data_IF_711579424469
#
_entry.id   IF_711579424469
#
_cell.length_a   1.000
_cell.length_b   1.000
_cell.length_c   1.000
_cell.angle_alpha   90.00
_cell.angle_beta   90.00
_cell.angle_gamma   90.00
#
_symmetry.space_group_name_H-M   'P 1'
#
loop_
_entity.id
_entity.type
_entity.pdbx_description
1 polymer ?
#
# COMPACT_ATOMS: atom_id res chain seq x y z
N UNK A 1 -4.99 28.44 -1.87
CA UNK A 1 -3.98 27.69 -2.72
C UNK A 1 -4.88 26.31 -3.08
N UNK A 2 -4.80 25.62 -1.91
CA UNK A 2 -5.80 24.21 -1.92
C UNK A 2 -7.61 24.14 -2.03
N UNK A 3 -8.27 24.96 -2.02
CA UNK A 3 -9.56 24.91 -2.35
C UNK A 3 -9.98 25.81 -3.86
N UNK A 4 -9.12 26.60 -4.15
CA UNK A 4 -9.00 26.86 -5.37
C UNK A 4 -8.90 25.91 -6.54
N UNK A 5 -7.75 24.89 -6.08
CA UNK A 5 -7.43 23.94 -6.60
C UNK A 5 -8.20 22.35 -6.78
N UNK A 6 -8.51 22.24 -5.82
CA UNK A 6 -10.04 21.51 -5.65
C UNK A 6 -11.15 21.82 -6.07
N UNK A 7 -11.48 23.21 -6.37
CA UNK A 7 -12.51 23.23 -7.37
C UNK A 7 -12.70 23.26 -8.48
N UNK A 8 -11.38 23.54 -9.37
CA UNK A 8 -10.79 23.69 -10.52
C UNK A 8 -10.79 22.07 -11.11
N UNK A 9 -10.31 20.77 -10.27
CA UNK A 9 -10.65 19.54 -9.99
C UNK A 9 -11.81 19.12 -10.22
N UNK A 10 -12.91 19.65 -9.58
CA UNK A 10 -14.26 19.20 -9.49
C UNK A 10 -15.26 20.08 -11.11
N UNK A 11 -14.99 20.89 -11.88
CA UNK A 11 -14.89 21.35 -12.93
C UNK A 11 -15.12 20.32 -14.25
N UNK A 12 -13.75 19.72 -14.36
CA UNK A 12 -13.49 18.45 -14.80
C UNK A 12 -14.35 17.78 -15.20
N UNK A 13 -15.31 17.39 -16.14
CA UNK A 13 -16.14 16.49 -15.89
C UNK A 13 -15.72 15.13 -16.11
N UNK A 14 -14.71 14.85 -16.79
CA UNK A 14 -14.37 13.73 -17.02
C UNK A 14 -13.62 12.86 -15.90
N UNK A 15 -12.57 14.03 -15.01
CA UNK A 15 -12.36 13.95 -13.59
C UNK A 15 -13.68 12.89 -13.03
N UNK A 16 -14.70 14.41 -12.43
CA UNK A 16 -15.86 13.97 -11.44
C UNK A 16 -16.37 12.27 -12.09
N UNK A 17 -16.11 11.84 -13.10
CA UNK A 17 -16.92 10.62 -13.29
C UNK A 17 -15.98 9.53 -13.12
N UNK A 18 -14.53 9.57 -13.45
CA UNK A 18 -14.02 8.74 -13.00
C UNK A 18 -13.67 8.53 -11.26
N UNK A 19 -13.49 9.68 -10.84
CA UNK A 19 -13.71 9.76 -9.05
C UNK A 19 -15.10 9.36 -8.50
N UNK A 20 -16.27 9.34 -8.84
CA UNK A 20 -17.38 8.91 -8.64
C UNK A 20 -17.26 7.41 -8.59
N UNK A 21 -16.69 6.71 -9.88
CA UNK A 21 -16.21 4.98 -10.09
C UNK A 21 -15.63 4.85 -9.10
N UNK A 22 -14.15 5.74 -8.54
CA UNK A 22 -13.84 5.06 -7.56
C UNK A 22 -14.41 5.03 -6.11
N UNK A 23 -15.30 6.44 -5.64
CA UNK A 23 -15.70 6.53 -4.62
C UNK A 23 -16.40 5.71 -4.31
N UNK A 24 -17.56 5.08 -5.40
CA UNK A 24 -18.76 4.17 -5.00
C UNK A 24 -17.97 3.08 -4.87
N UNK A 25 -17.47 2.72 -6.12
CA UNK A 25 -16.28 1.67 -5.87
C UNK A 25 -15.80 1.00 -4.74
N UNK A 26 -14.98 1.90 -3.86
CA UNK A 26 -14.11 1.79 -2.54
C UNK A 26 -14.82 1.82 -1.56
N UNK A 27 -16.14 2.59 -1.41
CA UNK A 27 -16.89 2.30 -0.39
C UNK A 27 -17.76 0.97 -0.36
N UNK A 28 -18.03 0.50 -1.51
CA UNK A 28 -18.39 -1.28 -1.49
C UNK A 28 -16.96 -2.39 -0.66
N UNK A 29 -15.72 -1.67 -1.71
CA UNK A 29 -14.73 -2.49 -0.90
C UNK A 29 -14.71 -2.50 0.37
N UNK A 30 -14.76 -1.02 1.21
CA UNK A 30 -14.67 -1.48 2.19
C UNK A 30 -15.67 -2.30 3.01
N UNK A 31 -17.18 -2.03 2.85
CA UNK A 31 -18.16 -3.40 2.99
C UNK A 31 -17.88 -4.55 3.10
N UNK A 32 -17.22 -4.78 1.23
CA UNK A 32 -17.37 -6.56 1.12
C UNK A 32 -15.64 -6.79 2.39
N UNK A 33 -14.39 -6.03 2.42
CA UNK A 33 -12.96 -6.43 3.47
C UNK A 33 -14.09 -6.28 5.18
N UNK A 34 -14.65 -5.73 5.03
CA UNK A 34 -15.12 -5.72 6.77
C UNK A 34 -15.79 -6.95 7.16
N UNK A 35 -17.15 -7.22 6.36
CA UNK A 35 -17.35 -8.20 6.03
C UNK A 35 -17.35 -9.16 6.29
N UNK A 36 -16.16 -9.87 4.97
CA UNK A 36 -15.24 -10.56 4.88
C UNK A 36 -14.08 -11.16 6.52
N UNK A 37 -13.54 -9.51 7.00
CA UNK A 37 -12.93 -9.97 8.54
C UNK A 37 -13.56 -10.25 9.36
N UNK A 38 -15.09 -9.83 9.82
CA UNK A 38 -15.21 -10.10 10.50
C UNK A 38 -15.91 -11.49 10.86
N UNK A 39 -16.47 -11.96 9.27
CA UNK A 39 -16.94 -13.48 9.53
C UNK A 39 -15.61 -14.42 9.81
N UNK A 40 -14.88 -14.25 8.86
CA UNK A 40 -13.98 -15.17 8.14
C UNK A 40 -12.55 -14.79 10.03
N UNK A 41 -12.32 -13.67 10.15
CA UNK A 41 -11.14 -13.56 11.28
C UNK A 41 -11.80 -13.42 12.83
N UNK A 42 -12.73 -12.85 13.44
CA UNK A 42 -13.43 -12.85 14.03
C UNK A 42 -14.35 -13.54 14.24
N UNK A 43 -14.78 -14.83 14.09
CA UNK A 43 -15.54 -15.46 14.13
C UNK A 43 -15.29 -16.88 15.21
N UNK A 44 -15.71 -17.01 16.20
CA UNK A 44 -14.89 -17.79 16.90
C UNK A 44 -15.12 -19.59 17.13
N UNK A 45 -15.99 -19.68 16.30
CA UNK A 45 -16.45 -21.12 16.19
C UNK A 45 -15.80 -21.63 14.31
N UNK A 46 -15.15 -20.59 14.51
CA UNK A 46 -14.88 -21.13 12.73
C UNK A 46 -12.77 -21.14 12.79
N UNK A 47 -12.25 -20.71 13.45
CA UNK A 47 -10.64 -20.94 13.27
C UNK A 47 -10.57 -21.27 14.96
N UNK A 48 -9.98 -22.50 14.91
CA UNK A 48 -9.49 -22.78 15.61
C UNK A 48 -7.94 -23.35 16.24
N UNK A 49 -7.04 -22.34 15.05
CA UNK A 49 -5.89 -22.12 15.63
C UNK A 49 -5.39 -21.21 15.20
N UNK A 50 -4.12 -20.45 15.50
CA UNK A 50 -3.32 -19.15 14.82
C UNK A 50 -3.04 -19.33 13.35
N UNK A 51 -2.43 -20.99 12.92
CA UNK A 51 -2.04 -20.85 11.67
C UNK A 51 -3.46 -20.70 10.33
N UNK A 52 -4.40 -21.10 10.70
CA UNK A 52 -5.61 -20.85 10.13
C UNK A 52 -5.88 -19.19 10.05
N UNK A 53 -5.94 -18.61 10.97
CA UNK A 53 -5.86 -16.97 11.05
C UNK A 53 -4.53 -16.55 9.80
N UNK A 54 -3.49 -17.37 9.69
CA UNK A 54 -2.12 -16.55 9.14
C UNK A 54 -2.28 -17.19 7.88
N UNK A 55 -3.25 -18.16 7.44
CA UNK A 55 -3.54 -18.56 6.15
C UNK A 55 -4.46 -18.21 5.30
N UNK A 56 -5.56 -17.71 6.38
CA UNK A 56 -6.66 -16.70 5.52
C UNK A 56 -5.60 -15.57 5.24
N UNK A 57 -4.77 -14.68 6.17
CA UNK A 57 -4.56 -13.47 5.67
C UNK A 57 -3.20 -13.71 4.72
N UNK A 58 -2.22 -14.76 4.63
CA UNK A 58 -1.41 -14.92 3.52
C UNK A 58 -2.20 -14.78 2.29
N UNK A 59 -3.30 -15.82 2.61
CA UNK A 59 -4.30 -15.93 1.16
C UNK A 59 -5.19 -14.46 0.50
N UNK A 60 -5.51 -13.80 1.27
CA UNK A 60 -6.20 -12.28 1.21
C UNK A 60 -5.40 -11.70 0.53
N UNK A 61 -3.88 -11.50 0.56
CA UNK A 61 -3.23 -10.73 0.95
C UNK A 61 -1.92 -10.94 -0.40
N UNK A 62 -1.87 -12.59 -0.64
CA UNK A 62 -0.84 -12.91 -1.58
C UNK A 62 -0.55 -12.81 -3.00
N UNK A 63 -3.04 -12.57 -4.03
CA UNK A 63 -2.64 -12.17 -5.13
C UNK A 63 -1.86 -10.83 -5.15
N UNK A 64 -2.35 -9.82 -4.67
CA UNK A 64 -2.14 -8.26 -4.08
C UNK A 64 -0.64 -8.14 -4.77
N UNK A 65 0.21 -9.12 -3.87
CA UNK A 65 1.99 -9.03 -4.59
C UNK A 65 2.08 -9.40 -5.96
N UNK A 66 1.73 -10.65 -6.05
CA UNK A 66 2.38 -11.06 -7.27
C UNK A 66 1.52 -10.87 -8.34
N UNK A 67 0.39 -10.71 -8.92
CA UNK A 67 -0.56 -10.35 -9.84
C UNK A 67 -0.89 -9.12 -10.20
N UNK A 68 0.04 -7.71 -9.13
CA UNK A 68 0.04 -6.64 -8.79
C UNK A 68 1.24 -6.31 -10.44
N UNK A 69 1.93 -6.55 -10.50
CA UNK A 69 3.23 -6.04 -11.62
C UNK A 69 2.30 -6.59 -12.96
N UNK A 70 1.69 -7.24 -13.31
CA UNK A 70 0.98 -8.30 -13.90
C UNK A 70 -0.42 -7.86 -15.09
N UNK A 71 -0.87 -6.84 -13.71
CA UNK A 71 -2.39 -5.97 -14.04
C UNK A 71 -1.81 -5.28 -15.50
N UNK A 72 -0.88 -4.38 -15.35
CA UNK A 72 -0.25 -3.56 -16.51
C UNK A 72 -0.78 -4.15 -18.21
N UNK A 73 -0.02 -5.46 -18.02
CA UNK A 73 0.09 -5.95 -19.24
C UNK A 73 -1.33 -6.69 -19.54
N UNK A 74 -2.42 -6.84 -18.64
CA UNK A 74 -3.94 -7.28 -18.96
C UNK A 74 -4.74 -6.19 -19.31
N UNK A 75 -4.26 -4.69 -18.65
CA UNK A 75 -4.90 -3.18 -18.96
C UNK A 75 -4.40 -2.76 -20.14
N UNK A 76 -3.44 -3.69 -20.91
CA UNK A 76 -2.81 -2.76 -22.28
C UNK A 76 -3.36 -3.39 -23.76
N UNK A 77 -4.65 -4.60 -23.18
CA UNK A 77 -4.98 -5.13 -23.99
C UNK A 77 -6.14 -4.64 -24.73
N UNK A 78 -6.93 -4.09 -23.02
CA UNK A 78 -8.36 -3.73 -22.95
C UNK A 78 -8.80 -2.37 -23.19
N UNK A 79 -9.58 -1.75 -23.36
CA UNK A 79 -10.32 -0.61 -23.18
C UNK A 79 -10.53 -0.66 -21.82
N UNK A 80 -9.98 0.77 -21.13
CA UNK A 80 -9.81 0.74 -19.85
C UNK A 80 -11.80 0.86 -18.89
N UNK A 81 -12.42 1.59 -19.79
CA UNK A 81 -14.19 1.45 -19.66
C UNK A 81 -14.11 0.30 -19.39
N UNK A 82 -14.05 -0.36 -20.18
CA UNK A 82 -14.76 -1.70 -20.57
C UNK A 82 -14.09 -2.63 -18.87
N UNK A 83 -12.48 -2.75 -19.06
CA UNK A 83 -12.24 -3.27 -17.88
C UNK A 83 -12.95 -2.73 -16.54
N UNK A 84 -13.06 -1.45 -16.35
CA UNK A 84 -13.95 -0.74 -15.31
C UNK A 84 -15.34 -1.10 -15.26
N UNK A 85 -16.04 -1.62 -16.63
CA UNK A 85 -17.41 -1.77 -16.01
C UNK A 85 -17.68 -3.33 -15.57
N UNK A 86 -16.41 -4.45 -17.02
CA UNK A 86 -17.02 -5.60 -16.77
C UNK A 86 -16.22 -6.67 -15.57
N UNK A 87 -15.11 -5.60 -15.09
CA UNK A 87 -14.71 -6.14 -14.13
C UNK A 87 -15.81 -5.72 -12.54
N UNK A 88 -16.35 -5.15 -12.33
CA UNK A 88 -17.30 -4.61 -11.72
C UNK A 88 -18.68 -5.39 -11.68
N UNK A 89 -18.80 -5.85 -12.87
CA UNK A 89 -20.34 -6.82 -12.64
C UNK A 89 -19.61 -8.18 -12.49
N UNK A 90 -18.36 -8.83 -12.81
CA UNK A 90 -18.24 -9.93 -12.93
C UNK A 90 -17.56 -9.93 -11.19
N UNK A 91 -17.19 -8.99 -10.41
CA UNK A 91 -17.21 -8.84 -8.94
C UNK A 91 -18.30 -8.89 -8.36
N UNK A 92 -19.47 -7.88 -8.76
CA UNK A 92 -20.53 -8.42 -8.31
C UNK A 92 -21.72 -9.76 -8.02
N UNK A 93 -21.21 -10.60 -9.09
CA UNK A 93 -21.75 -12.38 -9.11
C UNK A 93 -20.76 -12.99 -8.13
N UNK A 94 -19.08 -12.55 -7.92
CA UNK A 94 -18.56 -13.09 -7.03
C UNK A 94 -18.93 -12.70 -5.81
N UNK A 95 -19.31 -11.51 -5.54
CA UNK A 95 -19.64 -11.20 -4.03
C UNK A 95 -21.27 -11.74 -3.71
N UNK A 96 -22.26 -12.11 -4.78
CA UNK A 96 -23.32 -12.88 -4.62
C UNK A 96 -23.08 -14.30 -4.33
N UNK A 97 -22.01 -14.80 -4.92
CA UNK A 97 -21.54 -16.53 -4.87
C UNK A 97 -21.07 -16.17 -2.97
N UNK A 98 -20.20 -15.60 -3.19
CA UNK A 98 -19.48 -15.27 -1.31
C UNK A 98 -20.60 -15.04 -0.59
N UNK A 99 -21.78 -13.73 -0.88
CA UNK A 99 -22.83 -14.37 0.35
C UNK A 99 -23.71 -15.59 0.67
N UNK A 100 -23.62 -16.07 -0.51
CA UNK A 100 -24.45 -17.72 -0.89
C UNK A 100 -23.70 -18.79 -0.32
N UNK A 101 -22.18 -18.92 0.18
CA UNK A 101 -21.27 -19.48 0.24
C UNK A 101 -21.02 -19.35 2.18
N UNK A 102 -21.21 -18.16 2.30
CA UNK A 102 -21.30 -17.69 4.09
C UNK A 102 -22.60 -17.70 4.61
N UNK A 103 -23.96 -18.21 3.51
CA UNK A 103 -24.81 -18.25 4.73
C UNK A 103 -24.81 -20.14 4.23
N UNK A 104 -24.25 -20.33 3.71
CA UNK A 104 -24.31 -22.52 3.55
C UNK A 104 -22.93 -22.25 4.78
N UNK A 105 -22.27 -21.76 5.01
CA UNK A 105 -21.60 -22.29 6.31
C UNK A 105 -20.08 -22.53 5.62
N UNK A 106 -20.26 -22.57 4.23
CA UNK A 106 -18.79 -23.44 3.58
C UNK A 106 -17.73 -22.79 3.77
N UNK A 107 -16.68 -23.05 4.58
CA UNK A 107 -15.27 -22.77 4.70
C UNK A 107 -14.39 -23.10 4.01
N UNK A 108 -14.75 -23.66 2.66
CA UNK A 108 -13.76 -24.72 2.34
C UNK A 108 -12.98 -24.02 0.92
N UNK A 109 -12.09 -24.89 0.52
CA UNK A 109 -11.34 -23.83 -0.69
C UNK A 109 -12.27 -23.10 -1.72
N UNK A 110 -13.48 -23.27 -1.44
CA UNK A 110 -13.99 -22.33 -2.82
C UNK A 110 -14.16 -20.88 -2.13
N UNK A 111 -14.36 -20.93 -1.16
CA UNK A 111 -14.88 -19.71 -0.36
C UNK A 111 -13.51 -18.75 -0.92
N UNK A 112 -12.81 -19.58 -0.32
CA UNK A 112 -11.08 -18.88 -0.19
C UNK A 112 -10.36 -18.33 -1.71
N UNK A 113 -10.84 -19.25 -2.92
CA UNK A 113 -10.47 -19.14 -4.46
C UNK A 113 -11.67 -18.02 -4.47
N UNK A 114 -13.00 -17.51 -4.38
CA UNK A 114 -13.75 -16.64 -4.07
C UNK A 114 -13.23 -15.28 -4.15
N UNK A 115 -12.89 -15.11 -2.95
CA UNK A 115 -12.11 -14.50 -2.18
C UNK A 115 -11.33 -13.94 -2.75
N UNK A 116 -9.90 -14.53 -3.05
CA UNK A 116 -9.25 -14.38 -3.65
C UNK A 116 -9.07 -13.38 -5.39
N UNK A 117 -10.38 -14.47 -6.10
CA UNK A 117 -10.76 -13.67 -7.74
C UNK A 117 -10.98 -12.03 -7.18
N UNK A 118 -11.85 -12.02 -6.11
CA UNK A 118 -12.90 -10.51 -5.84
C UNK A 118 -11.50 -9.76 -5.32
N UNK A 119 -10.16 -10.23 -4.82
CA UNK A 119 -9.27 -9.18 -4.48
C UNK A 119 -8.42 -8.75 -5.84
N UNK A 120 -8.18 -10.07 -6.59
CA UNK A 120 -7.42 -9.39 -8.19
C UNK A 120 -8.24 -8.86 -8.65
N UNK A 121 -9.40 -8.95 -9.00
CA UNK A 121 -10.39 -8.08 -9.36
C UNK A 121 -10.26 -6.56 -8.82
N UNK A 122 -10.04 -6.38 -7.84
CA UNK A 122 -10.12 -5.51 -7.51
C UNK A 122 -8.95 -4.38 -7.53
N UNK A 123 -7.84 -5.47 -7.37
CA UNK A 123 -6.17 -4.75 -7.57
C UNK A 123 -5.90 -4.43 -9.22
N UNK A 124 -6.90 -4.57 -9.84
CA UNK A 124 -7.44 -4.92 -11.25
C UNK A 124 -7.74 -3.33 -11.74
N UNK A 125 -8.85 -3.41 -11.22
CA UNK A 125 -9.53 -1.82 -11.09
C UNK A 125 -8.98 -0.76 -10.27
N UNK A 126 -8.23 -0.81 -9.24
CA UNK A 126 -7.28 0.41 -8.89
C UNK A 126 -6.49 0.57 -9.47
N UNK A 127 -5.69 -0.50 -10.63
CA UNK A 127 -4.60 -0.21 -11.59
C UNK A 127 -5.32 0.88 -12.50
N UNK A 128 -6.43 0.25 -13.30
CA UNK A 128 -6.92 0.59 -14.47
C UNK A 128 -7.55 2.04 -14.36
N UNK A 129 -7.78 2.68 -12.98
CA UNK A 129 -8.25 3.72 -12.27
C UNK A 129 -7.19 4.88 -12.33
N UNK A 130 -6.10 4.36 -11.86
CA UNK A 130 -4.54 5.07 -11.38
C UNK A 130 -4.03 5.22 -13.28
N UNK A 131 -3.88 4.03 -13.93
CA UNK A 131 -3.85 4.77 -15.12
C UNK A 131 -4.35 5.83 -15.91
N UNK A 132 -6.03 5.71 -15.33
CA UNK A 132 -6.91 6.28 -16.70
C UNK A 132 -6.20 8.27 -15.87
N UNK A 133 -6.46 7.97 -14.78
CA UNK A 133 -6.31 9.20 -14.11
C UNK A 133 -5.44 10.60 -15.27
N UNK A 134 -4.43 10.35 -15.94
CA UNK A 134 -3.66 10.94 -16.36
C UNK A 134 -4.25 11.76 -17.88
N UNK A 135 -5.83 11.13 -18.16
CA UNK A 135 -6.65 11.33 -19.56
C UNK A 135 -8.00 12.38 -18.87
N UNK A 136 -7.83 12.26 -17.18
CA UNK A 136 -9.25 13.18 -17.17
C UNK A 136 -8.60 14.49 -16.88
N UNK A 137 -7.28 14.64 -16.40
CA UNK A 137 -7.18 15.86 -16.04
C UNK A 137 -5.90 16.82 -16.94
N UNK A 138 -6.20 18.21 -17.06
CA UNK A 138 -4.64 18.74 -17.74
C UNK A 138 -3.79 18.53 -16.67
N UNK A 139 -2.44 18.69 -17.70
CA UNK A 139 -1.55 18.03 -17.37
C UNK A 139 -0.59 18.81 -15.77
N UNK A 140 -1.26 20.54 -15.84
CA UNK A 140 -1.19 21.19 -14.54
C UNK A 140 -1.84 20.96 -13.46
N UNK A 141 -2.87 20.00 -13.79
CA UNK A 141 -3.73 19.31 -12.23
C UNK A 141 -3.87 17.86 -11.99
N UNK A 142 -2.65 17.42 -12.88
CA UNK A 142 -2.35 16.21 -12.60
C UNK A 142 -1.97 15.61 -11.51
N UNK A 143 -0.96 16.65 -10.51
CA UNK A 143 -0.29 16.37 -8.93
C UNK A 143 -1.28 16.61 -7.91
N UNK A 144 -2.29 17.43 -8.27
CA UNK A 144 -3.32 17.42 -7.32
C UNK A 144 -4.56 16.42 -7.53
N UNK A 145 -4.62 16.14 -8.93
CA UNK A 145 -5.98 14.98 -9.23
C UNK A 145 -5.30 13.17 -8.28
N UNK A 146 -3.73 13.06 -8.56
CA UNK A 146 -2.94 12.19 -7.98
C UNK A 146 -2.97 12.37 -6.04
N UNK A 147 -3.04 13.48 -5.86
CA UNK A 147 -3.26 13.21 -4.18
C UNK A 147 -5.07 13.06 -3.98
N UNK A 148 -5.84 13.90 -4.34
CA UNK A 148 -7.42 13.80 -4.16
C UNK A 148 -7.62 12.58 -4.81
N UNK A 149 -7.37 11.95 -5.79
CA UNK A 149 -8.27 10.86 -5.89
C UNK A 149 -8.46 9.33 -5.05
N UNK A 150 -6.69 9.18 -4.56
CA UNK A 150 -6.84 7.96 -3.80
C UNK A 150 -7.14 8.39 -2.30
N UNK A 151 -7.58 9.78 -2.05
CA UNK A 151 -7.48 9.68 -0.79
C UNK A 151 -8.83 10.04 -0.20
N UNK A 152 -9.84 10.42 -1.87
CA UNK A 152 -11.12 10.01 -1.48
C UNK A 152 -11.80 8.68 -1.95
N UNK A 153 -10.90 8.15 -2.44
CA UNK A 153 -10.97 6.62 -2.12
C UNK A 153 -11.02 5.81 -1.00
N UNK A 154 -9.61 6.08 -0.27
CA UNK A 154 -9.64 5.51 0.83
C UNK A 154 -10.58 6.07 1.87
N UNK A 155 -11.26 6.97 2.35
CA UNK A 155 -11.73 7.74 2.82
C UNK A 155 -13.56 6.97 2.66
N UNK A 156 -13.63 6.69 1.33
CA UNK A 156 -14.87 6.31 0.72
C UNK A 156 -14.73 4.64 1.33
N UNK A 157 -13.34 4.24 1.54
CA UNK A 157 -13.52 2.75 1.77
C UNK A 157 -13.52 2.33 3.29
N UNK A 158 -12.88 3.52 3.84
CA UNK A 158 -12.83 3.52 5.53
C UNK A 158 -14.51 3.51 6.27
N UNK A 159 -15.10 4.73 5.14
CA UNK A 159 -17.21 5.07 5.94
C UNK A 159 -17.35 3.42 5.65
N UNK A 160 -17.28 3.00 4.50
CA UNK A 160 -17.99 1.71 4.10
C UNK A 160 -18.01 0.50 4.78
N UNK A 161 -16.12 0.80 5.64
CA UNK A 161 -16.04 -0.37 6.17
C UNK A 161 -16.34 0.40 8.19
N UNK A 162 -16.89 1.04 8.36
CA UNK A 162 -17.31 1.30 9.53
C UNK A 162 -18.34 1.14 9.68
N UNK A 163 -19.41 1.41 8.14
CA UNK A 163 -21.11 1.13 8.45
C UNK A 163 -21.06 -0.54 8.50
N UNK A 164 -20.21 -0.75 7.69
CA UNK A 164 -19.96 -2.76 7.73
C UNK A 164 -19.88 -3.16 9.53
N UNK A 165 -19.05 -2.50 9.86
CA UNK A 165 -18.73 -2.84 11.19
C UNK A 165 -19.93 -2.91 12.48
N UNK A 166 -20.32 -1.34 12.21
CA UNK A 166 -21.34 -1.08 13.13
C UNK A 166 -23.09 -1.94 12.81
N UNK A 167 -23.16 -1.94 11.70
CA UNK A 167 -23.81 -2.93 11.52
C UNK A 167 -24.18 -4.24 12.09
N UNK A 168 -22.99 -4.64 11.81
CA UNK A 168 -22.37 -6.29 12.11
C UNK A 168 -22.23 -6.21 13.62
N UNK A 169 -21.43 -5.17 14.08
CA UNK A 169 -22.02 -5.38 15.76
C UNK A 169 -23.30 -5.21 16.75
N UNK A 170 -24.21 -4.54 15.73
CA UNK A 170 -25.51 -3.94 16.80
C UNK A 170 -26.70 -5.67 16.15
N UNK A 171 -26.30 -5.90 15.22
CA UNK A 171 -26.91 -7.17 14.67
C UNK A 171 -26.93 -8.49 15.14
N UNK A 172 -25.53 -8.57 16.16
CA UNK A 172 -24.69 -9.97 15.80
C UNK A 172 -24.41 -10.67 14.93
N UNK A 173 -23.01 -10.77 14.56
CA UNK A 173 -22.05 -11.05 13.12
C UNK A 173 -22.54 -12.43 12.79
N UNK A 174 -24.22 -12.49 12.37
CA UNK A 174 -24.50 -14.19 12.07
C UNK A 174 -23.86 -14.02 10.71
N UNK A 175 -24.16 -15.17 9.94
CA UNK A 175 -23.69 -15.40 8.79
C UNK A 175 -24.75 -14.72 8.03
N UNK A 176 -26.25 -14.45 8.33
CA UNK A 176 -27.23 -13.86 7.64
C UNK A 176 -26.89 -12.74 7.61
N UNK A 177 -26.61 -11.39 8.68
CA UNK A 177 -26.41 -10.02 8.35
C UNK A 177 -25.34 -10.09 7.34
N UNK A 178 -23.85 -10.55 7.81
CA UNK A 178 -22.82 -11.15 6.60
C UNK A 178 -23.61 -11.10 5.34
N UNK A 179 -24.47 -11.96 4.92
CA UNK A 179 -24.77 -12.27 3.80
C UNK A 179 -25.30 -10.79 2.98
N UNK A 180 -26.21 -10.37 3.81
CA UNK A 180 -27.01 -8.74 3.38
C UNK A 180 -25.95 -7.56 3.03
N UNK A 181 -24.83 -7.74 3.84
CA UNK A 181 -23.76 -6.59 3.63
C UNK A 181 -23.14 -7.33 2.15
N UNK A 182 -22.61 -8.47 2.15
CA UNK A 182 -22.42 -8.35 0.55
C UNK A 182 -23.48 -8.54 -0.38
N UNK A 183 -24.58 -8.98 -0.49
CA UNK A 183 -25.61 -8.76 -1.01
C UNK A 183 -25.96 -7.17 -1.50
N UNK A 184 -25.61 -6.54 -0.68
CA UNK A 184 -25.52 -4.63 -0.55
C UNK A 184 -24.83 -4.52 -1.56
N UNK A 185 -23.54 -4.63 -0.78
CA UNK A 185 -22.19 -4.25 -1.35
C UNK A 185 -21.68 -4.82 -3.06
N UNK A 186 -22.27 -5.96 -3.51
CA UNK A 186 -23.05 -6.14 -5.10
C UNK A 186 -23.87 -5.20 -5.36
N UNK A 187 -25.26 -5.00 -4.99
CA UNK A 187 -25.87 -4.20 -5.86
C UNK A 187 -24.89 -2.75 -6.34
N UNK A 188 -24.10 -2.28 -4.80
CA UNK A 188 -23.37 -1.07 -5.00
C UNK A 188 -22.55 -1.36 -5.96
N UNK A 189 -21.61 -2.45 -6.63
CA UNK A 189 -20.70 -2.87 -7.71
C UNK A 189 -20.96 -2.63 -8.71
N UNK A 190 -22.43 -2.99 -8.83
CA UNK A 190 -23.29 -3.04 -10.25
C UNK A 190 -23.60 -1.56 -10.82
N UNK A 191 -23.81 -0.41 -9.28
CA UNK A 191 -24.23 0.75 -9.34
C UNK A 191 -22.71 1.46 -10.03
N UNK A 192 -21.43 1.39 -9.42
CA UNK A 192 -20.15 1.36 -9.69
C UNK A 192 -20.23 1.04 -11.34
N UNK A 193 -20.45 0.07 -11.76
CA UNK A 193 -20.49 -0.50 -13.38
C UNK A 193 -21.15 0.06 -14.20
N UNK A 194 -22.42 0.60 -13.63
CA UNK A 194 -23.84 1.81 -14.35
C UNK A 194 -22.62 3.11 -14.79
N UNK A 195 -22.01 3.77 -13.14
CA UNK A 195 -21.72 5.03 -13.31
C UNK A 195 -19.74 4.86 -14.47
N UNK A 196 -19.55 3.50 -14.54
CA UNK A 196 -18.49 2.96 -15.54
C UNK A 196 -18.76 3.90 -17.19
N UNK A 197 -20.33 3.56 -17.29
CA UNK A 197 -21.06 3.96 -18.54
C UNK A 197 -20.75 5.18 -18.77
N UNK A 198 -20.98 6.26 -17.94
CA UNK A 198 -20.95 7.60 -18.44
C UNK A 198 -19.79 7.92 -18.91
N UNK A 199 -18.26 7.44 -18.66
CA UNK A 199 -17.18 7.29 -19.31
C UNK A 199 -17.27 7.17 -20.99
N UNK A 200 -16.85 7.84 -21.75
CA UNK A 200 -16.64 7.88 -22.88
C UNK A 200 -15.57 6.78 -23.52
N UNK A 201 -15.86 5.70 -24.08
CA UNK A 201 -15.57 4.84 -24.37
C UNK A 201 -13.82 4.66 -24.73
N UNK A 202 -13.52 5.75 -25.49
CA UNK A 202 -11.86 6.33 -25.86
C UNK A 202 -11.76 6.97 -25.25
N UNK A 203 -11.68 7.94 -24.15
CA UNK A 203 -10.89 8.83 -23.28
C UNK A 203 -10.45 8.48 -22.49
N UNK A 204 -10.01 6.61 -21.84
CA UNK A 204 -9.17 6.29 -20.64
C UNK A 204 -8.01 5.94 -21.39
N UNK A 205 -7.91 5.81 -22.61
CA UNK A 205 -7.15 4.32 -23.03
C UNK A 205 -7.13 3.10 -23.34
N UNK A 206 -5.67 1.91 -23.51
CA UNK A 206 -4.43 2.64 -24.16
C UNK A 206 -4.43 3.29 -25.88
N UNK A 207 -3.77 4.03 -26.11
CA UNK A 207 -3.63 4.45 -27.70
C UNK A 207 -4.05 3.29 -28.61
N UNK A 208 -4.13 3.70 -29.73
CA UNK A 208 -4.67 2.62 -30.92
C UNK A 208 -2.93 1.89 -30.90
N UNK A 209 -2.18 2.47 -30.85
CA UNK A 209 -0.34 3.00 -31.41
C UNK A 209 0.17 1.98 -30.13
N UNK A 210 -0.51 1.26 -28.88
CA UNK A 210 0.34 1.00 -27.71
C UNK A 210 1.21 -0.18 -27.89
N UNK A 211 2.48 -0.43 -27.49
CA UNK A 211 2.98 -2.18 -28.12
C UNK A 211 2.81 -1.90 -26.54
N UNK A 212 1.84 -3.40 -26.81
CA UNK A 212 1.60 -4.69 -25.99
C UNK A 212 2.81 -5.02 -25.20
N UNK A 213 3.06 -4.84 -24.12
CA UNK A 213 4.28 -6.07 -23.25
C UNK A 213 3.52 -6.86 -23.28
N UNK A 214 4.90 -7.83 -23.11
CA UNK A 214 4.51 -9.24 -22.85
C UNK A 214 4.57 -9.84 -21.41
N UNK A 215 3.98 -11.03 -20.71
CA UNK A 215 4.93 -11.20 -19.03
C UNK A 215 6.32 -11.39 -19.03
N UNK A 216 6.93 -11.92 -19.96
CA UNK A 216 8.20 -12.03 -20.24
C UNK A 216 9.13 -10.91 -20.02
N UNK A 217 8.55 -9.87 -21.14
CA UNK A 217 9.08 -8.85 -20.83
C UNK A 217 9.18 -7.75 -19.50
N UNK A 218 7.59 -8.03 -19.04
CA UNK A 218 7.60 -7.63 -17.09
C UNK A 218 8.63 -8.21 -16.62
N UNK A 219 8.88 -9.52 -16.60
CA UNK A 219 9.61 -10.48 -15.99
C UNK A 219 10.83 -10.06 -15.57
N UNK A 220 11.49 -9.81 -17.18
CA UNK A 220 13.04 -9.16 -17.28
C UNK A 220 13.09 -7.43 -17.32
N UNK A 221 12.13 -7.05 -16.97
CA UNK A 221 12.09 -5.83 -16.49
C UNK A 221 12.44 -5.49 -15.17
N UNK A 222 11.48 -6.53 -14.04
CA UNK A 222 11.71 -6.58 -12.90
C UNK A 222 13.45 -7.05 -12.14
N UNK A 223 13.88 -7.85 -13.17
CA UNK A 223 15.14 -8.60 -12.81
C UNK A 223 16.06 -7.59 -13.27
N UNK A 224 15.81 -6.75 -14.55
CA UNK A 224 16.79 -5.77 -14.59
C UNK A 224 16.52 -4.43 -13.89
N UNK A 225 15.51 -3.98 -13.22
CA UNK A 225 15.32 -3.42 -11.85
C UNK A 225 16.05 -3.65 -10.48
N UNK A 226 16.27 -4.86 -10.20
CA UNK A 226 17.05 -5.76 -9.70
C UNK A 226 18.68 -5.43 -9.74
N UNK A 227 18.85 -5.74 -10.81
CA UNK A 227 20.35 -5.21 -11.31
C UNK A 227 20.65 -3.53 -10.49
N UNK A 228 20.04 -2.92 -11.51
CA UNK A 228 19.63 -1.75 -11.15
C UNK A 228 19.91 -0.77 -9.87
N UNK A 229 18.68 -1.90 -9.31
CA UNK A 229 19.04 -1.47 -7.72
C UNK A 229 20.54 -1.99 -6.99
N UNK A 230 20.85 -2.55 -7.22
CA UNK A 230 22.05 -3.40 -6.17
C UNK A 230 22.88 -2.56 -6.57
N UNK A 231 23.19 -2.02 -7.75
CA UNK A 231 24.47 -1.03 -8.27
C UNK A 231 23.95 0.27 -7.47
N UNK A 232 22.81 0.24 -7.37
CA UNK A 232 22.73 2.07 -6.90
C UNK A 232 22.43 1.91 -4.94
N UNK A 233 23.70 1.92 -4.44
CA UNK A 233 23.90 1.16 -3.22
C UNK A 233 22.66 2.02 -2.07
N UNK A 234 23.03 3.23 -1.73
CA UNK A 234 21.66 4.09 -0.87
C UNK A 234 20.21 3.94 -1.49
N UNK A 235 19.81 3.34 -2.83
CA UNK A 235 18.39 3.16 -2.77
C UNK A 235 18.13 1.68 -2.35
N UNK A 236 19.49 0.62 -2.43
CA UNK A 236 19.19 -0.30 -2.12
C UNK A 236 19.08 -0.73 -0.38
N UNK A 237 20.04 -0.09 0.15
CA UNK A 237 20.13 0.02 1.65
C UNK A 237 18.47 0.79 2.46
N UNK A 238 18.04 1.66 1.71
CA UNK A 238 16.55 2.45 1.82
C UNK A 238 15.87 1.41 1.57
N UNK A 239 15.68 0.66 -0.05
CA UNK A 239 14.44 -0.35 0.11
C UNK A 239 14.91 -1.51 1.16
N UNK A 240 15.95 -2.01 1.40
CA UNK A 240 15.61 -2.46 2.50
C UNK A 240 15.26 -2.52 3.83
N UNK A 241 16.05 -1.05 4.28
CA UNK A 241 15.27 -0.84 5.50
C UNK A 241 13.66 -0.69 5.53
N UNK A 242 13.08 -0.39 4.10
CA UNK A 242 11.48 -0.36 4.21
C UNK A 242 11.02 -2.02 4.19
N UNK A 243 11.54 -2.70 3.65
CA UNK A 243 11.71 -4.20 4.05
C UNK A 243 11.12 -4.71 4.93
N UNK A 244 12.66 -4.54 5.81
CA UNK A 244 12.36 -4.83 6.97
C UNK A 244 11.08 -4.60 7.89
N UNK A 245 11.35 -3.16 8.17
CA UNK A 245 10.06 -2.42 8.77
C UNK A 245 8.78 -2.93 8.08
N UNK A 246 8.23 -3.78 6.75
CA UNK A 246 7.30 -4.19 6.49
C UNK A 246 6.82 -5.93 6.70
N UNK A 247 7.97 -6.55 6.88
CA UNK A 247 8.11 -8.06 7.76
C UNK A 247 7.64 -7.07 9.34
N UNK A 248 8.42 -6.39 10.43
CA UNK A 248 8.23 -6.04 11.74
C UNK A 248 6.80 -5.67 11.62
N UNK A 249 5.76 -5.20 10.71
CA UNK A 249 4.32 -4.84 9.97
C UNK A 249 3.70 -5.94 10.17
N UNK A 250 4.00 -6.92 9.52
CA UNK A 250 3.49 -8.10 9.36
C UNK A 250 3.68 -8.92 10.64
N UNK A 251 4.43 -8.98 10.88
CA UNK A 251 4.65 -9.84 12.76
C UNK A 251 3.69 -8.98 13.59
N UNK A 252 3.75 -7.58 13.77
CA UNK A 252 3.35 -6.77 14.62
C UNK A 252 1.09 -6.76 14.39
N UNK A 253 1.07 -6.75 12.85
CA UNK A 253 -0.35 -7.18 12.77
C UNK A 253 -1.13 -8.55 13.30
N UNK A 254 0.07 -9.32 13.05
CA UNK A 254 -0.62 -10.95 13.47
C UNK A 254 -0.37 -10.63 14.93
N UNK A 255 0.09 -10.60 15.81
CA UNK A 255 0.02 -10.70 17.42
C UNK A 255 -1.03 -9.29 17.33
N UNK A 256 -1.30 -8.39 16.83
CA UNK A 256 -2.59 -7.36 17.32
C UNK A 256 -3.58 -8.16 17.45
N UNK A 257 -4.07 -9.19 15.90
CA UNK A 257 -5.26 -9.87 15.75
C UNK A 257 -5.09 -10.87 16.82
N UNK A 258 -4.13 -11.16 17.13
CA UNK A 258 -4.60 -12.91 17.93
C UNK A 258 -4.44 -12.05 19.53
N UNK A 259 -4.27 -11.26 20.18
CA UNK A 259 -4.22 -10.60 20.76
C UNK A 259 -5.67 -9.28 21.13
N UNK A 260 -6.28 -8.95 20.01
CA UNK A 260 -7.69 -8.47 19.92
C UNK A 260 -8.73 -9.63 20.41
N UNK A 261 -8.23 -10.92 20.11
CA UNK A 261 -9.26 -11.82 20.12
C UNK A 261 -8.95 -12.87 21.14
N UNK A 262 -8.02 -12.98 22.01
CA UNK A 262 -7.86 -13.48 22.93
C UNK A 262 -8.50 -12.98 24.79
N UNK A 263 -7.66 -12.04 24.44
CA UNK A 263 -7.50 -10.58 26.25
C UNK A 263 -8.08 -9.50 25.56
N UNK A 264 -7.85 -8.27 25.13
CA UNK A 264 -8.57 -7.08 24.32
C UNK A 264 -9.76 -7.14 23.72
N UNK A 265 -10.55 -7.90 23.55
CA UNK A 265 -11.49 -8.25 22.65
C UNK A 265 -12.89 -8.24 23.80
N UNK A 266 -12.90 -8.86 24.91
CA UNK A 266 -13.58 -9.10 25.65
C UNK A 266 -14.31 -10.10 25.49
N UNK A 267 -13.78 -11.30 25.44
CA UNK A 267 -14.52 -12.30 25.24
C UNK A 267 -15.90 -12.33 24.01
N UNK A 268 -15.83 -11.23 23.30
CA UNK A 268 -16.76 -11.45 21.91
C UNK A 268 -16.06 -10.74 20.71
N UNK A 269 -16.83 -11.66 19.90
CA UNK A 269 -15.98 -10.85 18.17
C UNK A 269 -16.45 -9.73 18.10
N UNK A 270 -17.57 -9.15 18.06
CA UNK A 270 -17.68 -7.17 17.95
C UNK A 270 -16.77 -6.51 18.70
N UNK A 271 -15.86 -7.11 20.08
CA UNK A 271 -14.76 -6.61 20.58
C UNK A 271 -13.51 -6.49 20.47
N UNK A 272 -13.28 -7.82 19.62
CA UNK A 272 -12.25 -8.08 19.26
C UNK A 272 -12.06 -7.40 17.40
N UNK A 273 -13.07 -7.16 16.64
CA UNK A 273 -12.90 -6.52 15.88
C UNK A 273 -13.17 -4.83 16.06
N UNK A 274 -13.70 -4.24 17.15
CA UNK A 274 -13.16 -3.14 17.48
C UNK A 274 -11.84 -2.40 17.69
N UNK A 275 -11.28 -3.68 18.56
CA UNK A 275 -9.89 -3.33 18.92
C UNK A 275 -9.26 -3.17 18.02
N UNK A 276 -9.13 -4.47 16.78
CA UNK A 276 -8.22 -4.45 15.58
C UNK A 276 -8.53 -3.57 14.97
N UNK A 277 -9.86 -2.96 14.61
CA UNK A 277 -10.02 -1.74 13.59
C UNK A 277 -9.44 -0.29 14.39
N UNK A 278 -9.79 -0.17 15.52
CA UNK A 278 -9.44 0.87 16.32
C UNK A 278 -7.42 0.93 16.11
N UNK A 279 -6.85 -0.25 15.88
CA UNK A 279 -5.09 -0.62 15.87
C UNK A 279 -5.23 0.24 14.35
N UNK A 280 -5.53 -0.37 13.50
CA UNK A 280 -5.46 0.08 11.86
C UNK A 280 -5.62 1.19 11.79
N UNK A 281 -6.63 1.85 12.34
CA UNK A 281 -6.99 3.30 12.24
C UNK A 281 -5.94 4.03 12.91
N UNK A 282 -5.54 3.69 14.17
CA UNK A 282 -4.52 4.47 14.69
C UNK A 282 -2.89 4.48 13.47
N UNK A 283 -2.64 3.29 12.95
CA UNK A 283 -1.63 3.35 11.92
C UNK A 283 -2.00 3.82 11.38
N UNK A 284 -3.35 3.78 10.60
CA UNK A 284 -3.58 5.13 9.73
C UNK A 284 -3.24 6.57 9.77
N UNK A 285 -4.03 7.10 10.78
CA UNK A 285 -3.41 8.06 11.57
C UNK A 285 -1.81 8.44 11.47
N UNK A 286 -1.21 7.43 12.05
CA UNK A 286 -0.08 7.74 12.29
C UNK A 286 0.75 7.84 10.66
N UNK A 287 0.60 7.28 9.90
CA UNK A 287 0.69 7.16 8.31
C UNK A 287 0.40 8.59 7.55
N UNK A 288 -1.11 8.94 8.17
CA UNK A 288 -0.97 10.60 7.95
C UNK A 288 -0.10 11.57 8.17
N UNK A 289 0.08 11.47 9.73
CA UNK A 289 1.14 12.40 10.03
C UNK A 289 1.98 12.37 9.66
N UNK A 290 2.40 11.12 9.56
CA UNK A 290 3.80 10.79 8.68
C UNK A 290 4.32 11.30 7.12
N UNK A 291 3.38 11.20 6.63
CA UNK A 291 3.49 12.31 5.26
C UNK A 291 3.22 13.41 5.20
N UNK A 292 3.03 14.29 6.47
CA UNK A 292 2.99 15.72 6.74
C UNK A 292 3.88 16.05 7.24
N UNK A 293 4.86 15.25 7.97
CA UNK A 293 5.96 15.94 8.80
C UNK A 293 6.90 15.31 8.25
N UNK A 294 7.45 14.54 7.37
CA UNK A 294 8.91 14.20 6.60
C UNK A 294 8.88 15.18 5.66
N UNK A 295 8.19 15.79 5.08
CA UNK A 295 9.19 16.66 4.19
C UNK A 295 9.46 17.60 4.57
N UNK A 296 8.82 18.83 5.97
CA UNK A 296 9.69 19.73 6.59
C UNK A 296 10.84 19.12 7.44
N UNK A 297 10.78 18.07 8.05
CA UNK A 297 11.87 17.44 8.86
C UNK A 297 13.38 16.68 8.07
N UNK A 298 13.05 16.42 6.54
CA UNK A 298 14.02 16.25 5.81
C UNK A 298 14.90 17.02 5.17
N UNK A 299 14.29 18.73 5.41
CA UNK A 299 15.03 19.56 4.75
C UNK A 299 15.52 20.17 5.68
N UNK A 300 15.23 19.68 7.01
CA UNK A 300 16.19 20.08 8.06
C UNK A 300 17.17 19.04 8.59
N UNK A 301 17.20 17.88 8.74
CA UNK A 301 18.26 17.20 9.72
C UNK A 301 18.57 16.13 8.27
N UNK A 302 18.02 15.98 7.08
CA UNK A 302 18.12 15.14 5.80
C UNK A 302 17.52 13.72 6.11
N UNK A 303 16.65 12.72 4.85
CA UNK A 303 16.34 11.84 4.67
C UNK A 303 17.08 10.57 5.87
N UNK A 304 18.00 10.55 5.75
CA UNK A 304 18.97 9.07 6.42
C UNK A 304 18.48 9.35 7.99
N UNK A 305 18.85 10.59 8.41
CA UNK A 305 18.60 11.20 9.72
C UNK A 305 17.16 10.99 10.76
N UNK A 306 16.37 11.69 9.79
CA UNK A 306 15.00 11.56 9.89
C UNK A 306 14.32 10.01 10.15
N UNK A 307 14.74 9.23 8.84
CA UNK A 307 14.05 7.70 8.93
C UNK A 307 14.44 6.87 10.02
N UNK A 308 15.65 7.39 10.18
CA UNK A 308 16.49 6.33 11.29
C UNK A 308 16.12 6.57 12.64
N UNK A 309 16.22 8.00 13.09
CA UNK A 309 14.97 8.30 14.35
C UNK A 309 13.82 8.22 14.19
N UNK A 310 12.63 7.48 13.16
CA UNK A 310 11.27 7.38 13.41
C UNK A 310 11.61 5.95 13.53
N UNK A 311 12.35 5.05 13.02
CA UNK A 311 12.60 4.22 12.96
C UNK A 311 13.11 3.11 13.93
N UNK A 312 14.39 4.19 14.91
CA UNK A 312 14.84 3.82 16.25
C UNK A 312 13.38 3.52 17.07
N UNK A 313 12.75 5.21 17.03
CA UNK A 313 11.57 5.32 18.48
C UNK A 313 10.48 4.24 17.92
N UNK A 314 10.16 3.95 16.76
CA UNK A 314 9.63 2.66 16.22
C UNK A 314 9.98 1.07 16.47
N UNK A 315 11.41 0.95 16.83
CA UNK A 315 12.07 -0.39 17.49
C UNK A 315 11.25 -0.36 19.18
N UNK A 316 11.36 0.66 19.60
CA UNK A 316 10.92 0.78 20.89
C UNK A 316 9.58 0.63 21.51
N UNK A 317 9.04 1.89 20.55
CA UNK A 317 7.32 1.80 21.17
C UNK A 317 6.52 0.69 20.70
N UNK A 318 6.71 -0.10 19.30
CA UNK A 318 6.06 -1.07 18.74
C UNK A 318 6.28 -2.21 19.52
N UNK A 319 7.38 -2.95 20.36
CA UNK A 319 7.37 -3.89 20.98
C UNK A 319 7.04 -3.67 22.37
N UNK A 320 7.17 -2.47 23.44
CA UNK A 320 6.89 -2.07 24.34
C UNK A 320 4.76 -2.17 24.47
N UNK A 321 4.86 -1.60 23.37
CA UNK A 321 3.10 -1.60 22.93
C UNK A 321 2.26 -3.13 23.22
N UNK A 322 3.09 -3.99 22.16
CA UNK A 322 2.89 -5.68 22.20
C UNK A 322 2.72 -6.08 23.45
N UNK A 323 3.89 -5.76 24.33
CA UNK A 323 4.32 -6.69 25.34
C UNK A 323 3.49 -6.05 26.76
N UNK A 324 2.30 -4.60 26.32
CA UNK A 324 1.71 -4.14 27.12
C UNK A 324 0.77 -4.82 27.70
N UNK A 325 0.05 -5.40 26.74
CA UNK A 325 -1.39 -6.27 26.39
C UNK A 325 -2.10 -5.65 26.24
N UNK A 326 -2.26 -4.16 26.01
CA UNK A 326 -3.32 -3.01 26.35
C UNK A 326 -3.62 -2.53 24.91
N UNK A 327 -5.08 -2.68 24.88
CA UNK A 327 -5.79 -1.37 23.72
C UNK A 327 -4.70 -0.20 23.22
N UNK A 328 -4.78 0.76 24.31
CA UNK A 328 -3.19 1.65 24.66
C UNK A 328 -2.54 1.30 23.65
N UNK A 329 -1.40 0.46 24.57
CA UNK A 329 -0.13 -0.37 23.54
C UNK A 329 -0.49 -0.32 22.13
N UNK A 330 -1.55 -1.21 21.95
CA UNK A 330 -1.88 -1.87 20.40
C UNK A 330 -2.19 -0.64 19.55
N UNK A 331 -2.62 0.80 20.15
CA UNK A 331 -2.73 1.88 19.34
C UNK A 331 -1.34 2.91 19.01
N UNK A 332 -0.60 2.94 20.33
CA UNK A 332 0.23 3.81 20.16
C UNK A 332 1.27 3.25 19.24
N UNK A 333 1.51 1.64 19.10
CA UNK A 333 2.55 0.84 18.60
C UNK A 333 2.03 1.18 16.97
N UNK A 334 0.48 0.71 16.82
CA UNK A 334 0.03 0.91 14.93
C UNK A 334 0.54 2.53 15.14
N UNK A 335 -0.06 3.23 15.35
CA UNK A 335 0.44 5.25 14.92
C UNK A 335 1.86 4.81 14.39
N UNK A 336 2.64 4.23 15.43
CA UNK A 336 3.78 4.63 15.26
C UNK A 336 4.55 3.48 14.05
N UNK A 337 4.06 2.44 14.12
CA UNK A 337 4.48 1.36 12.55
C UNK A 337 4.12 2.57 11.60
N UNK A 338 2.82 2.99 11.78
CA UNK A 338 2.26 3.77 10.73
C UNK A 338 3.16 5.57 10.03
N UNK A 339 3.45 5.79 11.07
CA UNK A 339 4.47 7.12 10.93
C UNK A 339 5.58 6.80 9.98
N UNK A 340 6.07 5.76 11.07
CA UNK A 340 7.37 5.00 10.32
C UNK A 340 7.49 4.93 8.84
N UNK A 341 6.63 3.66 8.63
CA UNK A 341 6.21 2.66 7.16
C UNK A 341 6.03 4.27 6.16
N UNK A 342 4.88 5.08 6.45
CA UNK A 342 5.02 6.13 5.48
C UNK A 342 6.31 7.42 5.53
N UNK A 343 6.79 7.63 6.22
CA UNK A 343 8.37 8.16 6.01
C UNK A 343 9.23 7.02 5.76
N UNK A 344 9.46 6.47 6.13
CA UNK A 344 10.58 5.44 5.50
C UNK A 344 9.90 5.54 3.50
N UNK A 345 9.18 5.07 3.18
CA UNK A 345 8.63 5.01 2.06
C UNK A 345 8.76 6.28 1.38
N UNK A 346 8.93 7.40 1.79
CA UNK A 346 8.65 9.07 1.14
C UNK A 346 9.94 9.06 0.99
N UNK A 347 10.60 8.78 1.88
CA UNK A 347 12.28 9.16 1.64
C UNK A 347 13.12 8.05 0.47
N UNK A 348 12.43 6.56 0.88
CA UNK A 348 12.69 5.88 -0.50
C UNK A 348 12.32 6.03 -1.63
N UNK A 349 11.04 6.63 -1.70
CA UNK A 349 10.77 6.77 -3.28
C UNK A 349 11.76 8.01 -3.88
N UNK A 350 11.79 9.24 -2.99
CA UNK A 350 12.91 9.68 -2.99
C UNK A 350 14.43 9.61 -3.40
N UNK A 351 14.95 8.57 -2.58
CA UNK A 351 16.30 8.58 -2.61
C UNK A 351 16.75 7.45 -4.46
N UNK A 352 15.46 6.70 -4.23
CA UNK A 352 14.98 6.00 -5.98
C UNK A 352 15.19 7.17 -7.17
N UNK A 353 14.64 8.04 -6.93
CA UNK A 353 14.85 8.92 -7.97
C UNK A 353 15.61 10.15 -8.31
N UNK A 354 16.42 9.86 -6.62
CA UNK A 354 18.01 10.45 -6.82
C UNK A 354 19.16 10.04 -7.40
N UNK A 355 19.07 8.56 -7.42
CA UNK A 355 20.07 7.84 -7.37
C UNK A 355 20.08 6.73 -8.55
N UNK A 356 18.49 6.62 -9.63
CA UNK A 356 18.47 5.55 -10.52
C UNK A 356 18.11 6.59 -11.83
N UNK A 357 18.70 6.16 -12.71
CA UNK A 357 17.90 7.24 -14.03
C UNK A 357 16.77 6.83 -14.40
N UNK A 358 16.31 7.70 -15.25
CA UNK A 358 15.16 7.70 -15.62
C UNK A 358 14.45 6.86 -16.10
N UNK A 359 15.52 6.18 -17.28
CA UNK A 359 14.63 4.80 -17.83
C UNK A 359 14.96 3.66 -17.33
N UNK A 360 15.41 3.54 -16.44
CA UNK A 360 15.41 2.26 -15.04
C UNK A 360 14.37 2.74 -14.16
N UNK A 361 14.10 4.18 -13.89
CA UNK A 361 12.95 4.17 -12.29
C UNK A 361 11.84 3.71 -12.50
N UNK A 362 11.10 3.87 -13.13
CA UNK A 362 9.86 2.47 -13.46
C UNK A 362 9.84 1.26 -13.12
N UNK A 363 10.88 0.70 -13.47
CA UNK A 363 11.46 -0.83 -13.05
C UNK A 363 11.69 -1.63 -11.71
N UNK A 364 12.22 -0.03 -11.15
CA UNK A 364 13.06 -0.35 -9.64
C UNK A 364 11.54 0.05 -8.89
N UNK A 365 10.95 1.27 -9.39
CA UNK A 365 10.06 0.80 -8.31
C UNK A 365 8.77 -0.02 -8.70
N UNK A 366 8.32 -0.65 -9.58
CA UNK A 366 7.43 -1.66 -9.84
C UNK A 366 8.16 -2.93 -8.96
N UNK A 367 9.55 -3.39 -8.63
CA UNK A 367 10.26 -4.07 -8.17
C UNK A 367 10.07 -3.63 -6.56
N UNK A 368 10.11 -2.50 -5.83
CA UNK A 368 9.76 -2.22 -4.45
C UNK A 368 8.98 -2.35 -4.18
N UNK A 369 7.23 -1.74 -5.35
CA UNK A 369 6.47 -2.46 -4.53
C UNK A 369 5.96 -4.30 -4.15
N UNK A 370 6.77 -4.66 -5.48
CA UNK A 370 6.31 -6.03 -5.10
C UNK A 370 7.28 -6.70 -3.95
N UNK A 371 8.60 -5.88 -3.51
CA UNK A 371 9.03 -6.54 -2.44
C UNK A 371 8.25 -6.23 -1.30
N UNK A 372 8.17 -4.96 -1.17
CA UNK A 372 7.75 -4.86 0.23
C UNK A 372 6.41 -5.30 0.29
N UNK A 373 5.43 -5.81 -0.35
CA UNK A 373 4.04 -6.15 -0.47
C UNK A 373 4.86 -8.05 0.22
N UNK A 374 5.83 -8.52 -0.80
CA UNK A 374 5.66 -9.87 -0.15
C UNK A 374 6.77 -9.81 1.36
N UNK A 375 7.77 -9.05 1.69
CA UNK A 375 8.15 -8.65 3.30
C UNK A 375 7.35 -8.81 4.05
N UNK A 376 5.90 -8.08 3.70
CA UNK A 376 4.72 -7.63 4.87
C UNK A 376 4.32 -9.47 5.20
N UNK A 377 3.73 -10.18 4.32
CA UNK A 377 3.39 -11.37 3.73
C UNK A 377 4.47 -12.40 4.47
N UNK A 378 5.74 -12.31 4.28
CA UNK A 378 6.78 -13.20 5.16
C UNK A 378 6.70 -12.71 6.80
N UNK A 379 6.67 -11.74 7.15
CA UNK A 379 6.34 -11.15 8.59
C UNK A 379 5.11 -11.53 9.25
N UNK A 380 3.81 -11.64 8.51
CA UNK A 380 3.04 -12.30 8.88
C UNK A 380 2.86 -13.65 9.23
N UNK A 381 3.52 -14.69 7.66
CA UNK A 381 3.60 -15.74 7.80
C UNK A 381 4.73 -16.53 8.87
N UNK A 382 5.66 -16.09 9.10
CA UNK A 382 6.80 -16.65 9.92
C UNK A 382 6.09 -16.43 11.38
N UNK A 383 5.39 -15.41 11.42
CA UNK A 383 4.98 -14.86 12.61
C UNK A 383 4.02 -16.30 13.17
N UNK A 384 3.08 -16.49 11.83
CA UNK A 384 2.01 -17.62 12.48
C UNK A 384 3.02 -18.98 12.77
N UNK A 385 3.94 -19.47 12.28
CA UNK A 385 4.32 -20.15 13.25
C UNK A 385 5.17 -20.63 14.64
N UNK A 386 4.97 -19.09 14.66
CA UNK A 386 5.86 -19.13 16.34
C UNK A 386 4.88 -18.34 17.18
N UNK A 387 3.59 -17.69 16.89
CA UNK A 387 3.29 -17.17 17.84
C UNK A 387 2.23 -18.06 18.96
N UNK A 388 1.98 -17.66 20.14
CA UNK A 388 1.59 -18.24 21.09
C UNK A 388 -0.22 -18.25 21.40
N UNK A 389 -0.83 -18.69 21.21
CA UNK A 389 -2.13 -18.82 21.59
C UNK A 389 -2.95 -17.75 22.03
N UNK A 390 -2.17 -17.00 23.00
CA UNK A 390 -2.58 -15.89 24.29
C UNK A 390 -1.98 -15.12 23.04
N UNK A 391 -1.07 -14.55 22.05
CA UNK A 391 -0.23 -13.50 21.21
C UNK A 391 0.67 -12.75 22.25
N UNK A 392 1.18 -13.11 23.29
CA UNK A 392 2.88 -12.92 23.86
C UNK A 392 3.94 -13.61 23.61
N UNK A 393 3.92 -14.03 22.33
CA UNK A 393 5.38 -14.57 22.30
C UNK A 393 6.53 -13.41 22.24
N UNK A 394 7.28 -13.59 23.20
CA UNK A 394 8.95 -12.91 23.52
C UNK A 394 9.21 -13.21 22.12
N UNK A 395 9.55 -13.90 21.64
CA UNK A 395 10.34 -14.41 20.25
C UNK A 395 9.88 -13.25 19.22
N UNK A 396 8.45 -13.14 19.22
CA UNK A 396 7.99 -12.17 17.87
C UNK A 396 7.89 -10.58 18.46
N UNK A 397 7.80 -10.49 19.62
CA UNK A 397 8.14 -9.03 20.25
C UNK A 397 9.77 -9.03 19.72
N UNK A 398 10.41 -9.27 20.44
CA UNK A 398 12.28 -9.20 19.79
C UNK A 398 12.34 -9.62 18.61
N UNK A 399 12.00 -10.19 17.78
CA UNK A 399 11.93 -10.20 15.96
C UNK A 399 11.04 -8.36 15.69
N UNK A 400 10.20 -8.31 16.15
CA UNK A 400 9.89 -6.88 15.98
C UNK A 400 11.15 -6.08 15.94
N UNK A 401 11.31 -5.77 17.31
CA UNK A 401 12.45 -4.79 17.97
C UNK A 401 13.56 -4.71 16.75
N UNK A 402 14.11 -6.30 16.85
CA UNK A 402 15.48 -6.33 15.83
C UNK A 402 14.98 -5.70 14.68
N UNK A 403 14.16 -6.20 13.31
CA UNK A 403 13.48 -5.51 12.19
C UNK A 403 13.90 -3.94 12.16
N UNK A 404 12.79 -3.61 13.13
CA UNK A 404 12.94 -1.87 13.28
C UNK A 404 14.16 -1.30 13.65
N UNK A 405 14.79 -2.03 14.55
CA UNK A 405 16.65 -1.68 14.87
C UNK A 405 17.39 -1.82 13.48
N UNK A 406 17.28 -2.96 12.87
CA UNK A 406 17.94 -2.87 11.53
C UNK A 406 17.57 -2.06 10.37
N UNK A 407 16.28 -1.41 9.96
CA UNK A 407 15.64 -0.74 9.41
C UNK A 407 16.57 0.72 9.91
N UNK A 408 16.12 1.01 11.21
CA UNK A 408 16.88 2.20 11.48
C UNK A 408 18.83 2.59 11.03
N UNK A 409 19.04 1.01 11.14
CA UNK A 409 20.62 0.93 10.65
C UNK A 409 21.12 1.19 9.34
N UNK A 410 19.96 0.59 8.36
CA UNK A 410 20.00 0.56 6.83
C UNK A 410 19.58 2.00 6.79
N UNK A 411 18.98 2.95 7.12
CA UNK A 411 18.66 4.57 6.76
C UNK A 411 19.29 5.05 7.11
N UNK A 412 20.22 4.68 8.34
CA UNK A 412 21.78 5.44 8.60
C UNK A 412 22.85 5.31 7.49
N UNK A 413 23.00 4.04 7.35
CA UNK A 413 24.12 3.57 6.57
C UNK A 413 23.84 3.85 4.53
N UNK A 414 22.45 3.91 4.24
CA UNK A 414 21.80 4.81 2.89
C UNK A 414 22.55 6.54 3.04
N UNK A 415 21.88 7.09 4.50
CA UNK A 415 22.30 8.38 4.62
C UNK A 415 23.99 8.93 4.15
N UNK A 416 24.93 7.26 5.22
CA UNK A 416 26.22 7.95 5.09
C UNK A 416 26.38 7.75 3.70
N UNK A 417 26.06 6.77 2.98
CA UNK A 417 26.55 5.99 1.21
C UNK A 417 25.74 7.41 0.75
N UNK A 418 24.88 7.86 0.41
CA UNK A 418 24.77 9.38 -0.58
C UNK A 418 25.28 10.49 -0.17
N UNK A 419 26.09 10.81 1.12
CA UNK A 419 27.36 11.94 1.48
C UNK A 419 28.68 11.89 0.38
N UNK A 420 29.13 10.15 0.55
CA UNK A 420 29.90 9.71 0.62
C UNK A 420 29.85 9.72 -1.54
N UNK A 421 28.78 9.43 -1.97
CA UNK A 421 28.84 9.96 -3.47
C UNK A 421 29.05 11.30 -3.74
N UNK A 422 28.05 11.74 -3.17
CA UNK A 422 28.10 13.46 -3.37
C UNK A 422 29.38 13.85 -3.06
N UNK A 423 30.35 13.63 -2.20
CA UNK A 423 31.70 13.95 -2.08
C UNK A 423 32.65 13.88 -3.40
N UNK A 424 32.39 12.15 -3.96
CA UNK A 424 33.27 11.65 -5.50
C UNK A 424 32.56 12.93 -6.38
N UNK A 425 31.92 13.24 -6.57
CA UNK A 425 31.12 13.55 -7.69
C UNK A 425 31.54 15.47 -7.97
N UNK A 426 32.01 16.10 -6.58
CA UNK A 426 32.68 17.72 -6.38
C UNK A 426 33.68 18.14 -6.90
N UNK A 427 34.71 16.94 -7.06
CA UNK A 427 35.93 17.16 -7.51
C UNK A 427 36.43 16.86 -9.03
N UNK A 428 35.22 16.26 -9.56
CA UNK A 428 35.05 16.41 -11.12
C UNK A 428 34.69 17.49 -11.40
N UNK A 429 33.19 18.21 -11.11
CA UNK A 429 33.15 19.70 -11.92
C UNK A 429 34.08 20.70 -11.62
N UNK A 430 34.63 20.57 -10.43
CA UNK A 430 35.70 22.18 -10.55
C UNK A 430 36.79 21.72 -11.16
N UNK A 431 37.41 20.47 -11.55
CA UNK A 431 38.35 20.08 -13.00
C UNK A 431 38.13 20.60 -14.16
N UNK A 432 36.75 20.39 -14.48
CA UNK A 432 36.56 20.63 -16.01
C UNK A 432 36.01 22.19 -16.15
N UNK A 433 36.27 23.12 -15.13
CA UNK A 433 35.65 24.89 -14.70
C UNK A 433 37.13 25.21 -15.41
N UNK A 434 38.18 25.03 -14.50
CA UNK A 434 39.47 25.58 -14.44
C UNK A 434 40.18 24.86 -16.08
N UNK A 435 39.90 24.08 -16.86
CA UNK A 435 40.33 23.90 -17.71
C UNK A 435 40.04 24.73 -19.25
N UNK A 436 38.21 24.99 -19.06
CA UNK A 436 37.64 26.03 -19.94
C UNK A 436 38.21 27.20 -19.23
N UNK A 437 38.47 28.06 -18.40
CA UNK A 437 38.40 29.05 -18.39
C UNK A 437 40.19 29.35 -18.55
N UNK A 438 41.30 28.37 -18.35
CA UNK A 438 42.42 28.44 -19.39
C UNK A 438 42.45 28.30 -21.11
N UNK A 439 41.83 27.48 -21.18
CA UNK A 439 41.43 27.92 -22.55
C UNK A 439 40.84 29.41 -23.50
N UNK A 440 39.99 29.58 -22.74
CA UNK A 440 39.27 30.78 -23.24
C UNK A 440 40.79 32.49 -23.05
N UNK A 441 41.90 32.12 -21.79
CA UNK A 441 42.41 33.14 -22.00
C UNK A 441 43.65 32.59 -22.98
N UNK A 442 43.56 31.64 -22.91
CA UNK A 442 45.19 31.73 -24.17
C UNK A 442 44.77 31.71 -25.70
N UNK A 443 43.51 31.67 -25.70
CA UNK A 443 43.22 32.71 -27.65
C UNK A 443 42.79 34.13 -27.32
N UNK A 444 42.53 34.67 -26.09
CA UNK A 444 42.94 36.43 -26.09
C UNK A 444 44.05 36.84 -26.38
N UNK A 445 45.19 36.04 -25.66
CA UNK A 445 46.67 36.52 -25.94
C UNK A 445 47.12 36.26 -27.76
N UNK A 446 46.70 35.52 -28.37
CA UNK A 446 47.29 35.45 -29.61
C UNK A 446 46.62 36.62 -30.81
N UNK A 447 45.54 37.20 -30.14
CA UNK A 447 44.76 38.10 -31.15
C UNK A 447 45.41 39.59 -31.33
N UNK A 448 46.00 40.24 -30.22
CA UNK A 448 46.71 41.54 -29.97
C UNK A 448 48.52 41.16 -30.17
N UNK A 449 48.89 40.63 -31.48
CA UNK A 449 50.27 40.90 -31.47
C UNK A 449 50.24 41.14 -33.13
#
# INVERSE_FOLDING_TARGET
MARVELHGLLRERLFVRLLSVRVVGQFNDGIIQSALGGYALFSPERQSSPAAVVGAFALLLLPYSIIGPFMGVLLDRWRRRQVLLFTNVVRAVMVVMLAWLTLSGDLGPGLILVVLVILALNRLILTALAASLPRTVSSDRLISANAVAPVAGTTAAAIGAAIAVSIGSQLSASGIVTAWLLVAAAVGLLLTAALSLRLPVSSLGPPADYQRESFRVVLGQLIDGGLVLVRARPALLSVAAVVAHRCAYGVALLIVIVLSKTTLGGGSAAGALGVFALAIAAAGAGALIGAVLTPPLVKRIGEGRWCAIVMAAAAVTVPVGLASTSVVGCLVGGAMLGLAGQSGKVCTDTTIARNVHDDARGRVFALFDVVINVALFLGIGVAGFVITPDGTSVALIAATFALLAAASLLFVAAGRSTRADQRNRRPAEIGDGDQADRGDRADSSSAEG
#
